data_IF_203343975691
#
_entry.id   IF_203343975691
#
_cell.length_a   1.000
_cell.length_b   1.000
_cell.length_c   1.000
_cell.angle_alpha   90.00
_cell.angle_beta   90.00
_cell.angle_gamma   90.00
#
_symmetry.space_group_name_H-M   'P 1'
#
loop_
_entity.id
_entity.type
_entity.pdbx_description
1 polymer ?
#
# COMPACT_ATOMS: atom_id res chain seq x y z
N UNK A 1 -8.84 6.68 -1.78
CA UNK A 1 -8.07 6.69 -3.09
C UNK A 1 -8.02 4.80 -2.93
N UNK A 2 -7.97 4.10 -4.03
CA UNK A 2 -7.65 3.20 -4.61
C UNK A 2 -6.05 2.97 -5.37
N UNK A 3 -5.38 2.49 -5.05
CA UNK A 3 -4.47 2.58 -5.83
C UNK A 3 -3.86 0.62 -6.32
N UNK A 4 -4.16 0.11 -7.53
CA UNK A 4 -3.72 -1.19 -7.91
C UNK A 4 -1.96 -1.31 -8.06
N UNK A 5 -1.74 -1.65 -7.72
CA UNK A 5 -0.17 -2.30 -7.82
C UNK A 5 0.02 -2.94 -8.91
N UNK A 6 1.29 -2.50 -9.43
CA UNK A 6 1.94 -3.46 -10.26
C UNK A 6 2.16 -4.86 -10.33
N UNK A 7 2.26 -5.37 -11.51
CA UNK A 7 3.07 -7.05 -11.41
C UNK A 7 3.79 -7.37 -10.36
N UNK A 8 5.22 -6.54 -10.60
CA UNK A 8 6.54 -6.67 -9.55
C UNK A 8 6.58 -5.29 -9.05
N UNK A 9 6.93 -5.39 -7.47
CA UNK A 9 7.52 -3.96 -6.81
C UNK A 9 8.52 -4.47 -6.48
N UNK A 10 9.40 -3.65 -6.73
CA UNK A 10 11.22 -3.50 -7.05
C UNK A 10 11.09 -1.93 -6.30
N UNK A 11 12.32 -1.50 -6.12
CA UNK A 11 12.76 0.13 -5.32
C UNK A 11 12.25 1.12 -6.34
N UNK A 12 12.19 0.83 -7.70
CA UNK A 12 11.86 1.40 -8.80
C UNK A 12 10.26 2.16 -8.98
N UNK A 13 9.66 0.59 -9.30
CA UNK A 13 7.84 0.78 -9.23
C UNK A 13 7.47 0.98 -7.72
N UNK A 14 7.96 0.82 -7.00
CA UNK A 14 7.46 1.55 -5.34
C UNK A 14 7.61 3.17 -5.45
N UNK A 15 8.96 3.43 -6.03
CA UNK A 15 9.02 5.16 -6.09
C UNK A 15 7.82 5.96 -6.79
N UNK A 16 7.88 4.90 -8.04
CA UNK A 16 7.16 5.36 -9.01
C UNK A 16 5.22 5.51 -8.15
N UNK A 17 5.19 4.45 -7.38
CA UNK A 17 3.74 4.81 -6.91
C UNK A 17 3.65 5.50 -6.18
N UNK A 18 4.87 5.91 -5.34
CA UNK A 18 5.01 6.72 -4.64
C UNK A 18 4.75 8.32 -5.06
N UNK A 19 5.26 8.87 -5.90
CA UNK A 19 5.38 9.77 -6.68
C UNK A 19 3.79 10.35 -7.11
N UNK A 20 3.17 9.10 -7.70
CA UNK A 20 2.00 9.24 -8.12
C UNK A 20 0.87 9.27 -6.79
N UNK A 21 1.12 9.17 -5.72
CA UNK A 21 0.23 9.29 -4.24
C UNK A 21 0.52 10.66 -3.82
N UNK A 22 1.80 11.08 -4.03
CA UNK A 22 2.05 12.75 -3.52
C UNK A 22 1.28 13.50 -4.56
N UNK A 23 1.27 12.97 -6.27
CA UNK A 23 0.95 13.85 -7.08
C UNK A 23 -1.16 14.20 -6.57
N UNK A 24 -1.79 12.89 -6.37
CA UNK A 24 -2.81 12.89 -5.80
C UNK A 24 -2.89 13.54 -4.35
N UNK A 25 -2.25 13.35 -3.37
CA UNK A 25 -2.56 14.19 -2.17
C UNK A 25 -2.49 15.96 -2.49
N UNK A 26 -1.81 16.23 -3.56
CA UNK A 26 -1.65 17.93 -4.11
C UNK A 26 -3.06 18.15 -4.89
N UNK A 27 -3.59 17.05 -5.24
CA UNK A 27 -4.53 17.51 -5.93
C UNK A 27 -6.26 17.24 -5.17
N UNK A 28 -6.27 16.00 -4.43
CA UNK A 28 -7.83 16.04 -3.87
C UNK A 28 -7.50 15.67 -2.48
N UNK A 29 -8.16 16.06 -1.42
CA UNK A 29 -8.24 15.66 -0.01
C UNK A 29 -8.49 14.15 0.01
N UNK A 30 -7.53 13.40 0.44
CA UNK A 30 -7.39 12.10 0.91
C UNK A 30 -7.42 11.89 2.10
N UNK A 31 -7.98 10.98 2.61
CA UNK A 31 -7.87 10.39 4.00
C UNK A 31 -7.42 8.89 4.08
N UNK A 32 -8.41 7.79 3.41
CA UNK A 32 -7.59 6.97 3.33
C UNK A 32 -7.54 6.20 2.01
N UNK A 33 -6.77 5.26 1.81
CA UNK A 33 -5.71 4.54 1.39
C UNK A 33 -5.70 3.06 0.77
N UNK A 34 -6.89 2.39 -0.40
CA UNK A 34 -6.60 1.29 0.13
C UNK A 34 -5.54 0.82 -1.34
N UNK A 35 -4.48 -0.01 -0.87
CA UNK A 35 -3.79 -0.83 -1.39
C UNK A 35 -3.75 -2.06 -2.35
N UNK A 36 -4.38 -2.21 -3.77
CA UNK A 36 -5.04 -3.30 -4.22
C UNK A 36 -3.56 -4.03 -4.78
N UNK A 37 -3.34 -5.56 -4.14
CA UNK A 37 -2.16 -6.33 -4.31
C UNK A 37 -2.69 -7.31 -5.67
N UNK A 38 -3.94 -7.35 -5.76
CA UNK A 38 -4.32 -8.36 -6.65
C UNK A 38 -3.82 -8.65 -7.68
N UNK A 39 -3.14 -7.95 -8.42
CA UNK A 39 -2.34 -7.89 -10.13
C UNK A 39 -0.98 -8.45 -9.59
N UNK A 40 -0.09 -8.20 -8.06
CA UNK A 40 1.13 -8.64 -7.64
C UNK A 40 1.47 -9.87 -7.51
N UNK A 41 2.57 -9.96 -8.64
CA UNK A 41 2.97 -11.76 -8.34
C UNK A 41 4.39 -11.31 -7.31
N UNK A 42 5.35 -10.85 -7.88
CA UNK A 42 6.20 -10.39 -6.53
C UNK A 42 6.36 -8.92 -5.57
N UNK A 43 6.83 -9.01 -4.62
CA UNK A 43 7.92 -8.13 -4.27
C UNK A 43 8.65 -7.84 -3.23
N UNK A 44 9.73 -6.57 -3.00
CA UNK A 44 10.64 -7.06 -2.32
C UNK A 44 10.30 -5.92 -1.52
N UNK A 45 10.81 -5.56 -0.17
CA UNK A 45 11.13 -4.74 1.32
C UNK A 45 10.52 -3.62 0.65
N UNK A 46 11.36 -2.66 -0.87
CA UNK A 46 10.54 -1.52 -0.99
C UNK A 46 9.03 -1.31 -0.54
N UNK A 47 8.34 -2.66 -1.08
CA UNK A 47 6.52 -2.92 -1.26
C UNK A 47 6.52 -2.33 0.28
N UNK A 48 7.25 -3.38 1.00
CA UNK A 48 6.44 -2.29 2.20
C UNK A 48 6.70 -1.04 2.79
N UNK A 49 8.10 -1.04 2.17
CA UNK A 49 8.48 0.75 2.28
C UNK A 49 7.36 1.76 2.34
N UNK A 50 6.77 1.45 1.19
CA UNK A 50 5.46 2.27 0.51
C UNK A 50 5.06 2.26 1.44
N UNK A 51 3.77 1.11 1.76
CA UNK A 51 2.50 0.73 2.79
C UNK A 51 3.13 1.98 3.79
N UNK A 52 4.16 1.59 4.82
CA UNK A 52 4.77 2.55 5.80
C UNK A 52 4.73 3.64 5.66
N UNK A 53 5.71 3.96 3.97
CA UNK A 53 5.42 5.88 4.21
C UNK A 53 4.37 6.25 3.98
N UNK A 54 2.78 5.81 3.41
CA UNK A 54 1.71 6.05 3.37
C UNK A 54 1.09 6.07 4.39
N UNK A 55 1.45 5.09 5.47
CA UNK A 55 0.86 5.21 6.55
C UNK A 55 1.22 6.31 7.68
N UNK A 56 2.37 6.60 7.82
CA UNK A 56 3.16 7.84 8.56
C UNK A 56 2.54 9.06 7.66
N UNK A 57 1.99 9.08 6.41
CA UNK A 57 1.86 10.63 5.74
C UNK A 57 0.51 10.53 6.11
N UNK A 58 -0.33 9.51 6.19
CA UNK A 58 -2.15 9.47 6.48
C UNK A 58 -1.87 9.92 8.37
N UNK A 59 -1.47 9.31 9.10
CA UNK A 59 -1.91 9.10 10.27
C UNK A 59 -2.17 11.03 11.26
N UNK A 60 -1.64 11.68 10.93
CA UNK A 60 -2.00 13.40 11.37
C UNK A 60 -3.15 13.80 11.03
N UNK A 61 -4.01 12.90 10.14
CA UNK A 61 -4.99 13.51 9.76
C UNK A 61 -6.18 12.32 10.40
N UNK A 62 -5.63 11.16 10.61
CA UNK A 62 -6.60 10.27 11.25
C UNK A 62 -6.60 9.07 10.09
N UNK A 63 -6.33 9.12 8.80
CA UNK A 63 -6.40 8.58 7.89
C UNK A 63 -5.86 6.43 8.23
N UNK A 64 -6.54 5.29 7.53
CA UNK A 64 -6.77 4.71 7.24
C UNK A 64 -5.84 3.58 5.95
N UNK A 65 -4.94 3.23 6.16
CA UNK A 65 -4.28 2.17 5.08
C UNK A 65 -4.91 1.06 5.24
N UNK A 66 -5.67 0.70 4.10
CA UNK A 66 -5.68 -0.58 3.92
C UNK A 66 -5.34 -1.53 2.91
N UNK A 67 -4.91 -3.26 2.98
CA UNK A 67 -4.35 -4.13 2.12
C UNK A 67 -5.61 -4.88 1.40
N UNK A 68 -5.71 -5.15 0.76
CA UNK A 68 -6.32 -6.12 -0.37
C UNK A 68 -5.69 -7.17 -1.27
N UNK A 69 -5.94 -8.50 -1.14
CA UNK A 69 -5.82 -9.27 -2.67
C UNK A 69 -4.23 -9.88 -2.97
N UNK A 70 -3.74 -9.51 -1.67
CA UNK A 70 -2.00 -10.25 -1.98
C UNK A 70 -1.93 -11.50 -1.71
N UNK A 71 -0.99 -12.61 -2.66
CA UNK A 71 -1.21 -13.83 -2.85
C UNK A 71 -0.25 -14.24 -1.68
N UNK A 72 -0.21 -15.78 -1.37
CA UNK A 72 0.57 -16.11 0.09
C UNK A 72 2.01 -15.58 0.24
N UNK A 73 2.75 -15.44 -0.41
CA UNK A 73 4.04 -14.82 -0.48
C UNK A 73 3.94 -13.69 -0.56
N UNK A 74 3.24 -12.30 -0.71
CA UNK A 74 2.91 -11.40 -0.18
C UNK A 74 2.28 -10.75 1.46
N UNK A 75 1.38 -11.54 1.42
CA UNK A 75 1.00 -11.91 2.78
C UNK A 75 1.69 -12.47 4.18
N UNK A 76 2.45 -13.04 4.04
CA UNK A 76 3.38 -13.62 4.85
C UNK A 76 4.31 -12.35 4.72
N UNK A 77 5.16 -11.71 3.30
CA UNK A 77 5.76 -10.46 3.64
C UNK A 77 5.29 -9.36 4.63
N UNK A 78 3.55 -9.22 4.54
CA UNK A 78 3.20 -8.06 5.24
C UNK A 78 3.47 -8.71 7.14
N UNK A 79 3.31 -10.21 6.98
CA UNK A 79 3.51 -10.58 8.39
C UNK A 79 4.67 -10.65 9.45
N UNK A 80 5.47 -10.70 8.28
CA UNK A 80 6.88 -10.84 9.08
C UNK A 80 7.70 -9.22 9.01
N UNK A 81 6.95 -8.43 8.32
CA UNK A 81 7.32 -6.53 8.36
C UNK A 81 6.55 -6.48 9.64
N UNK A 82 5.67 -7.38 10.06
CA UNK A 82 5.14 -6.81 11.10
C UNK A 82 3.80 -5.31 11.03
N UNK A 83 3.75 -5.08 9.57
CA UNK A 83 2.40 -3.95 9.29
C UNK A 83 1.42 -4.71 9.61
N UNK A 84 0.89 -5.46 9.82
CA UNK A 84 -0.52 -5.92 9.98
C UNK A 84 -1.21 -5.00 11.55
N UNK A 85 -0.42 -4.59 12.25
CA UNK A 85 -1.03 -3.69 13.66
C UNK A 85 -1.34 -2.07 12.95
N UNK A 86 -0.39 -2.11 11.60
CA UNK A 86 -0.67 -0.44 11.53
C UNK A 86 -1.36 -0.36 10.33
N UNK A 87 -1.99 -1.72 9.57
CA UNK A 87 -2.75 -1.27 8.77
C UNK A 87 -4.08 -2.06 8.96
N UNK A 88 -5.21 -2.36 7.44
CA UNK A 88 -6.31 -3.22 7.91
C UNK A 88 -6.69 -4.07 6.52
N UNK A 89 -6.30 -5.51 6.85
CA UNK A 89 -6.83 -6.39 5.52
C UNK A 89 -8.47 -6.58 4.79
N UNK A 90 -8.49 -6.19 3.59
CA UNK A 90 -9.58 -6.47 3.23
C UNK A 90 -9.93 -7.59 2.39
N UNK A 91 -11.08 -8.27 2.62
CA UNK A 91 -11.39 -9.50 2.32
C UNK A 91 -12.24 -8.81 0.50
N UNK A 92 -12.74 -7.50 0.17
CA UNK A 92 -13.18 -7.37 -0.57
C UNK A 92 -12.88 -5.75 -0.50
N UNK A 93 -13.07 -5.31 -1.91
CA UNK A 93 -13.60 -4.04 -2.25
C UNK A 93 -14.32 -3.46 -3.03
N UNK A 94 -15.78 -3.96 -2.27
CA UNK A 94 -16.91 -3.43 -2.50
C UNK A 94 -17.57 -1.93 -1.84
#
# INVERSE_FOLDING_TARGET
MVIRLPKEIDHYQAEKVRMECEQSFMKFIIRDIIFDFSDTSFMDSSGIGLVLGRVRKIHPINGKVYLFGGNELIQKMWEMAGILNLVTVLDSIE
#
